data_IF_950355593888
#
_entry.id   IF_950355593888
#
_cell.length_a   1.000
_cell.length_b   1.000
_cell.length_c   1.000
_cell.angle_alpha   90.00
_cell.angle_beta   90.00
_cell.angle_gamma   90.00
#
_symmetry.space_group_name_H-M   'P 1'
#
loop_
_entity.id
_entity.type
_entity.pdbx_description
1 polymer ?
#
# COMPACT_ATOMS: atom_id res chain seq x y z
N UNK A 1 -3.26 45.98 -10.16
CA UNK A 1 -3.81 44.22 -10.02
C UNK A 1 -5.16 44.57 -8.89
N UNK A 2 -6.17 43.65 -9.32
CA UNK A 2 -7.25 43.74 -8.30
C UNK A 2 -6.97 42.50 -6.83
N UNK A 3 -7.36 42.86 -5.80
CA UNK A 3 -7.35 41.75 -5.14
C UNK A 3 -7.42 40.57 -5.59
N UNK A 4 -8.42 39.96 -6.30
CA UNK A 4 -9.00 38.97 -7.08
C UNK A 4 -7.40 37.57 -7.87
N UNK A 5 -6.76 38.87 -8.87
CA UNK A 5 -5.67 38.83 -9.72
C UNK A 5 -4.64 38.43 -8.44
N UNK A 6 -4.41 38.60 -7.39
CA UNK A 6 -3.59 38.50 -6.44
C UNK A 6 -3.91 37.03 -5.67
N UNK A 7 -4.56 36.82 -5.17
CA UNK A 7 -5.30 35.63 -5.16
C UNK A 7 -5.47 34.47 -6.03
N UNK A 8 -5.36 34.77 -7.07
CA UNK A 8 -5.26 33.22 -8.10
C UNK A 8 -4.04 33.40 -8.53
N UNK A 9 -3.32 34.30 -8.76
CA UNK A 9 -1.58 34.38 -8.48
C UNK A 9 -1.01 33.56 -7.41
N UNK A 10 -1.37 33.83 -6.25
CA UNK A 10 -1.08 32.54 -4.48
C UNK A 10 -1.55 31.57 -5.14
N UNK A 11 -3.16 31.18 -5.54
CA UNK A 11 -3.03 29.93 -5.73
C UNK A 11 -2.25 29.37 -6.93
N UNK A 12 -2.02 29.62 -8.16
CA UNK A 12 -1.37 28.98 -9.15
C UNK A 12 0.39 28.67 -8.72
N UNK A 13 0.62 29.66 -7.88
CA UNK A 13 2.29 29.22 -7.27
C UNK A 13 1.94 28.09 -6.66
N UNK A 14 1.08 27.17 -6.52
CA UNK A 14 0.81 25.52 -5.86
C UNK A 14 1.32 24.94 -7.33
N UNK A 15 0.93 25.31 -8.51
CA UNK A 15 1.56 24.32 -9.67
C UNK A 15 2.89 24.29 -9.17
N UNK A 16 3.38 23.51 -10.15
CA UNK A 16 4.89 23.10 -10.76
C UNK A 16 5.46 23.90 -11.21
N UNK A 17 6.33 24.32 -10.86
CA UNK A 17 7.42 26.08 -11.89
C UNK A 17 7.17 25.54 -13.28
N UNK A 18 7.44 24.71 -14.24
CA UNK A 18 7.34 24.90 -15.17
C UNK A 18 5.88 24.71 -16.13
N UNK A 19 5.24 24.41 -15.62
CA UNK A 19 3.88 24.29 -15.93
C UNK A 19 3.37 25.98 -15.74
N UNK A 20 3.47 26.44 -14.88
CA UNK A 20 3.39 27.82 -14.46
C UNK A 20 3.78 28.81 -15.33
N UNK A 21 5.23 28.35 -15.46
CA UNK A 21 5.82 29.26 -16.61
C UNK A 21 5.47 29.64 -17.95
N UNK A 22 4.87 28.44 -18.68
CA UNK A 22 4.28 27.94 -19.64
C UNK A 22 2.65 28.56 -20.00
N UNK A 23 2.09 28.28 -19.09
CA UNK A 23 0.13 28.42 -18.91
C UNK A 23 -0.28 29.37 -17.72
N UNK A 24 0.70 29.76 -16.75
CA UNK A 24 0.26 30.60 -15.86
C UNK A 24 -0.53 31.73 -16.01
N UNK A 25 -0.18 32.53 -17.20
CA UNK A 25 -0.62 33.33 -17.40
C UNK A 25 -2.16 33.55 -18.37
N UNK A 26 -1.88 32.36 -18.97
CA UNK A 26 -3.21 32.01 -19.80
C UNK A 26 -4.03 31.50 -18.72
N UNK A 27 -3.84 30.80 -17.74
CA UNK A 27 -4.97 30.25 -16.61
C UNK A 27 -5.33 31.13 -15.76
N UNK A 28 -4.29 32.50 -15.47
CA UNK A 28 -5.49 33.24 -14.96
C UNK A 28 -5.94 33.81 -15.66
N UNK A 29 -5.57 34.51 -17.36
CA UNK A 29 -6.36 35.14 -17.76
C UNK A 29 -7.80 34.32 -17.96
N UNK A 30 -8.03 32.69 -18.45
CA UNK A 30 -9.11 32.45 -18.25
C UNK A 30 -10.20 32.57 -16.70
N UNK A 31 -9.11 32.44 -15.79
CA UNK A 31 -9.69 32.69 -14.15
C UNK A 31 -10.40 33.98 -14.42
N UNK A 32 -9.97 35.24 -14.31
CA UNK A 32 -10.67 36.49 -14.67
C UNK A 32 -11.66 36.54 -15.48
N UNK A 33 -11.18 36.04 -16.78
CA UNK A 33 -12.51 36.34 -17.61
C UNK A 33 -14.36 35.59 -17.26
N UNK A 34 -13.82 34.52 -16.09
CA UNK A 34 -14.77 33.63 -15.50
C UNK A 34 -15.29 34.46 -14.43
N UNK A 35 -14.28 35.15 -13.58
CA UNK A 35 -14.83 36.07 -12.47
C UNK A 35 -16.01 36.78 -12.81
N UNK A 36 -16.15 37.48 -13.58
CA UNK A 36 -17.23 38.39 -14.08
C UNK A 36 -16.33 39.58 -12.70
N UNK A 37 -17.77 40.38 -12.14
CA UNK A 37 -17.49 41.42 -11.33
C UNK A 37 -17.20 40.89 -9.90
N UNK A 38 -16.83 39.77 -9.54
CA UNK A 38 -16.46 38.96 -8.30
C UNK A 38 -14.99 39.39 -7.00
N UNK A 39 -15.22 39.93 -6.61
CA UNK A 39 -13.50 40.08 -5.67
C UNK A 39 -12.76 38.81 -5.23
N UNK A 40 -13.57 38.15 -4.95
CA UNK A 40 -12.90 36.63 -4.18
C UNK A 40 -13.32 35.44 -5.07
N UNK A 41 -12.37 34.37 -5.01
CA UNK A 41 -12.57 33.20 -5.96
C UNK A 41 -13.76 32.56 -5.12
N UNK A 42 -14.19 31.42 -6.06
CA UNK A 42 -15.25 30.68 -5.04
C UNK A 42 -15.07 29.56 -4.21
N UNK A 43 -15.14 29.05 -3.61
CA UNK A 43 -14.86 27.54 -2.68
C UNK A 43 -14.51 26.70 -3.75
N UNK A 44 -15.36 26.40 -4.79
CA UNK A 44 -15.54 25.48 -5.67
C UNK A 44 -13.92 25.28 -6.70
N UNK A 45 -14.29 26.82 -7.02
CA UNK A 45 -12.69 26.94 -7.97
C UNK A 45 -11.35 26.92 -7.29
N UNK A 46 -11.59 27.47 -5.57
CA UNK A 46 -10.50 26.96 -5.30
C UNK A 46 -10.24 25.57 -4.96
N UNK A 47 -11.21 25.03 -4.76
CA UNK A 47 -10.87 23.38 -4.24
C UNK A 47 -10.30 23.01 -5.57
N UNK A 48 -11.01 23.44 -6.63
CA UNK A 48 -10.91 22.55 -8.17
C UNK A 48 -9.62 22.92 -8.44
N UNK A 49 -8.94 24.10 -7.91
CA UNK A 49 -7.46 24.36 -8.49
C UNK A 49 -6.22 23.54 -7.83
N UNK A 50 -6.77 23.81 -6.52
CA UNK A 50 -5.75 22.54 -5.50
C UNK A 50 -5.72 21.71 -5.79
N UNK A 51 -7.04 20.93 -6.54
CA UNK A 51 -6.64 19.87 -6.58
C UNK A 51 -6.22 19.14 -8.19
N UNK A 52 -6.49 20.63 -9.82
CA UNK A 52 -5.67 19.74 -9.97
C UNK A 52 -3.91 20.19 -10.28
N UNK A 53 -3.60 21.44 -9.20
CA UNK A 53 -1.95 21.56 -8.81
C UNK A 53 -1.41 20.19 -8.02
N UNK A 54 -2.71 19.85 -7.15
CA UNK A 54 -1.90 18.11 -6.82
C UNK A 54 -1.79 17.19 -7.49
N UNK A 55 -2.86 16.75 -8.79
CA UNK A 55 -3.03 16.04 -10.02
C UNK A 55 -1.36 15.96 -10.46
N UNK A 56 -1.65 17.63 -10.64
CA UNK A 56 -0.08 17.96 -11.70
C UNK A 56 1.38 17.22 -11.04
N UNK A 57 1.28 17.90 -9.85
CA UNK A 57 2.59 17.32 -9.00
C UNK A 57 2.50 15.39 -8.81
N UNK A 58 1.19 15.39 -8.38
CA UNK A 58 1.39 13.33 -9.09
C UNK A 58 1.98 13.04 -10.01
N UNK A 59 1.21 13.78 -11.30
CA UNK A 59 1.62 13.60 -12.49
C UNK A 59 3.21 13.69 -12.85
N UNK A 60 3.66 14.73 -12.33
CA UNK A 60 4.97 14.68 -12.49
C UNK A 60 6.27 13.89 -11.67
N UNK A 61 5.66 13.72 -10.35
CA UNK A 61 6.27 12.61 -9.82
C UNK A 61 6.44 10.71 -10.76
N UNK A 62 4.77 10.79 -11.46
CA UNK A 62 4.14 9.57 -12.22
C UNK A 62 5.10 9.96 -13.04
N UNK A 63 5.44 10.89 -13.90
CA UNK A 63 6.08 10.66 -15.52
C UNK A 63 7.79 10.92 -14.93
N UNK A 64 8.13 12.03 -14.10
CA UNK A 64 9.89 11.24 -13.97
C UNK A 64 10.10 9.78 -13.83
N UNK A 65 9.75 9.24 -13.25
CA UNK A 65 9.47 7.63 -13.11
C UNK A 65 10.24 6.36 -14.22
N UNK A 66 11.15 6.98 -15.83
CA UNK A 66 12.21 6.47 -16.17
C UNK A 66 12.03 5.31 -17.01
N UNK A 67 10.35 5.00 -16.95
CA UNK A 67 10.51 3.96 -17.99
C UNK A 67 10.15 2.98 -17.27
N UNK A 68 9.80 2.36 -16.26
CA UNK A 68 9.55 1.25 -15.43
C UNK A 68 8.17 0.63 -15.87
N UNK A 69 7.97 -0.68 -16.27
CA UNK A 69 6.99 -1.13 -16.45
C UNK A 69 6.28 -1.60 -15.47
N UNK A 70 4.71 -1.58 -15.14
CA UNK A 70 4.46 -1.20 -14.21
C UNK A 70 3.73 -2.79 -14.23
N UNK A 71 3.99 -3.88 -15.21
CA UNK A 71 3.43 -5.31 -15.21
C UNK A 71 4.46 -5.81 -14.56
N UNK A 72 5.73 -5.29 -15.07
CA UNK A 72 7.23 -5.68 -13.98
C UNK A 72 6.96 -5.57 -12.60
N UNK A 73 6.33 -4.50 -12.55
CA UNK A 73 6.27 -4.32 -10.77
C UNK A 73 4.91 -5.17 -10.52
N UNK A 74 4.07 -5.38 -10.98
CA UNK A 74 2.89 -6.70 -10.64
C UNK A 74 3.29 -7.66 -10.46
N UNK A 75 4.19 -8.35 -11.48
CA UNK A 75 4.88 -9.71 -11.50
C UNK A 75 5.44 -9.59 -10.24
N UNK A 76 6.59 -9.17 -9.52
CA UNK A 76 7.11 -8.56 -8.60
C UNK A 76 6.35 -8.92 -7.32
N UNK A 77 5.30 -8.03 -7.12
CA UNK A 77 4.13 -7.84 -6.13
C UNK A 77 3.47 -9.19 -6.16
N UNK A 78 2.77 -9.95 -7.52
CA UNK A 78 2.37 -10.84 -7.53
C UNK A 78 3.31 -12.35 -7.10
N UNK A 79 4.47 -12.29 -7.11
CA UNK A 79 5.20 -13.43 -6.30
C UNK A 79 5.68 -13.09 -4.57
N UNK A 80 6.18 -12.05 -4.33
CA UNK A 80 6.60 -11.55 -3.00
C UNK A 80 5.50 -11.06 -1.95
N UNK A 81 4.40 -10.69 -2.96
CA UNK A 81 3.50 -10.29 -1.61
C UNK A 81 2.57 -11.66 -0.55
N UNK A 82 2.22 -12.55 -1.87
CA UNK A 82 1.64 -13.76 -0.68
C UNK A 82 2.25 -13.69 0.34
N UNK A 83 4.08 -14.12 0.15
CA UNK A 83 4.90 -14.42 0.91
C UNK A 83 4.89 -13.27 2.46
N UNK A 84 4.55 -12.33 1.94
CA UNK A 84 5.13 -10.77 3.03
C UNK A 84 3.76 -10.93 3.82
N UNK A 85 2.48 -11.16 3.48
CA UNK A 85 1.21 -11.29 4.22
C UNK A 85 1.19 -12.26 5.24
N UNK A 86 2.10 -13.42 5.00
CA UNK A 86 2.42 -14.21 6.33
C UNK A 86 3.04 -13.91 7.42
N UNK A 87 3.19 -13.19 7.46
CA UNK A 87 4.15 -11.76 8.67
C UNK A 87 2.83 -11.31 9.64
N UNK A 88 2.15 -11.08 8.72
CA UNK A 88 0.68 -10.66 9.24
C UNK A 88 0.17 -11.63 10.52
N UNK A 89 0.40 -12.82 10.51
CA UNK A 89 -0.09 -14.32 11.22
C UNK A 89 0.62 -14.41 12.01
N UNK A 90 1.86 -13.00 12.77
CA UNK A 90 2.23 -13.81 13.51
C UNK A 90 1.35 -13.45 15.65
N UNK A 91 0.85 -12.11 15.15
CA UNK A 91 -0.27 -12.26 16.67
C UNK A 91 -0.86 -13.32 17.05
N UNK A 92 -1.51 -14.52 15.73
CA UNK A 92 -2.59 -15.89 16.13
C UNK A 92 -1.27 -16.58 16.15
N UNK A 93 -0.31 -16.59 15.88
CA UNK A 93 1.31 -17.73 16.18
C UNK A 93 1.76 -17.71 17.58
N UNK A 94 1.94 -16.24 17.78
CA UNK A 94 1.73 -15.98 19.10
C UNK A 94 1.21 -16.33 20.21
N UNK A 95 -0.72 -16.29 20.54
CA UNK A 95 -1.43 -16.86 20.98
C UNK A 95 -1.67 -17.97 21.44
N UNK A 96 -0.84 -19.08 19.57
CA UNK A 96 -1.14 -20.30 19.93
C UNK A 96 -0.15 -20.71 20.35
N UNK A 97 1.18 -20.12 19.96
CA UNK A 97 2.24 -20.93 20.93
C UNK A 97 2.59 -20.24 22.63
N UNK A 98 1.40 -19.21 23.10
CA UNK A 98 1.10 -19.37 24.18
C UNK A 98 0.07 -20.13 24.82
N UNK A 99 -1.08 -20.51 24.43
CA UNK A 99 -1.75 -21.57 24.88
C UNK A 99 -1.18 -23.24 24.85
N UNK A 100 -0.26 -23.28 23.67
CA UNK A 100 0.45 -24.57 23.53
C UNK A 100 1.38 -24.57 25.12
N UNK A 101 1.86 -23.62 25.07
CA UNK A 101 3.33 -23.78 26.54
C UNK A 101 2.43 -23.45 27.46
N UNK A 102 1.11 -23.20 27.69
CA UNK A 102 -0.01 -23.29 28.40
C UNK A 102 -0.71 -24.81 28.78
N UNK A 103 0.19 -25.54 27.76
CA UNK A 103 -0.92 -27.17 28.06
C UNK A 103 -2.77 -26.54 27.24
N UNK A 104 -3.23 -26.01 27.01
CA UNK A 104 -4.40 -25.32 27.20
C UNK A 104 -5.03 -25.39 25.75
N UNK A 105 -4.24 -25.76 24.90
CA UNK A 105 -4.79 -25.61 23.18
C UNK A 105 -5.81 -26.26 23.18
N UNK A 106 -6.29 -27.42 23.66
CA UNK A 106 -7.40 -27.72 23.74
C UNK A 106 -8.64 -26.97 24.55
N UNK A 107 -8.15 -26.02 24.90
CA UNK A 107 -9.26 -25.21 25.91
C UNK A 107 -9.70 -23.69 24.74
N UNK A 108 -8.73 -23.25 23.96
CA UNK A 108 -8.34 -21.96 23.15
C UNK A 108 -9.82 -21.95 22.58
N UNK A 109 -10.56 -20.67 22.69
CA UNK A 109 -11.45 -20.20 21.84
C UNK A 109 -11.17 -19.37 21.12
N UNK A 110 -11.72 -20.72 20.05
CA UNK A 110 -10.66 -20.05 18.43
C UNK A 110 -11.11 -18.87 18.15
N UNK A 111 -12.86 -18.71 18.14
CA UNK A 111 -13.36 -17.46 17.17
C UNK A 111 -13.62 -16.18 17.84
N UNK A 112 -12.76 -16.06 19.11
CA UNK A 112 -12.36 -15.22 20.08
C UNK A 112 -11.14 -14.76 20.20
N UNK A 113 -10.14 -15.54 20.28
CA UNK A 113 -8.94 -15.52 20.54
C UNK A 113 -8.52 -15.20 19.04
N UNK A 114 -8.58 -15.92 17.92
CA UNK A 114 -7.91 -15.76 16.33
C UNK A 114 -8.86 -15.93 15.44
N UNK A 115 -9.68 -14.91 15.08
CA UNK A 115 -10.98 -14.79 14.10
C UNK A 115 -10.52 -14.82 12.82
N UNK A 116 -9.46 -14.11 12.52
CA UNK A 116 -8.93 -13.78 11.74
C UNK A 116 -7.82 -14.87 10.57
N UNK A 117 -7.72 -16.13 11.70
CA UNK A 117 -7.14 -17.13 11.32
C UNK A 117 -7.52 -17.94 9.74
N UNK A 118 -8.85 -17.82 9.14
CA UNK A 118 -8.94 -18.26 8.04
C UNK A 118 -7.97 -17.05 7.05
N UNK A 119 -8.08 -16.26 7.32
CA UNK A 119 -7.90 -15.17 6.17
C UNK A 119 -6.41 -15.66 5.76
N UNK A 120 -5.46 -16.17 7.10
CA UNK A 120 -4.07 -16.33 7.00
C UNK A 120 -4.04 -17.82 6.31
N UNK A 121 -4.76 -18.61 6.51
CA UNK A 121 -5.07 -20.19 5.77
C UNK A 121 -5.17 -19.55 4.28
N UNK A 122 -5.90 -18.99 3.95
CA UNK A 122 -6.19 -18.50 3.30
C UNK A 122 -4.94 -17.98 1.97
N UNK A 123 -3.80 -16.77 2.62
CA UNK A 123 -3.19 -16.17 2.34
C UNK A 123 -1.89 -16.97 1.93
N UNK A 124 -2.10 -18.38 2.95
CA UNK A 124 -0.66 -19.70 2.91
C UNK A 124 -1.13 -19.80 1.30
N UNK A 125 -2.53 -20.42 0.89
CA UNK A 125 -2.87 -21.29 -0.04
C UNK A 125 -2.41 -20.57 -0.94
N UNK A 126 -2.61 -19.36 -1.20
CA UNK A 126 -2.37 -18.84 -2.50
C UNK A 126 -0.79 -18.25 -2.73
N UNK A 127 0.15 -18.47 -1.20
CA UNK A 127 1.58 -18.17 -1.58
C UNK A 127 2.08 -20.07 -1.84
N UNK A 128 1.50 -20.64 -1.80
CA UNK A 128 1.63 -22.25 -2.29
C UNK A 128 1.36 -22.31 -3.55
N UNK A 129 0.41 -21.48 -4.42
CA UNK A 129 -0.38 -22.06 -5.36
C UNK A 129 0.92 -20.19 -6.15
N UNK A 130 0.91 -19.66 -5.82
CA UNK A 130 1.91 -19.15 -6.46
C UNK A 130 3.33 -19.28 -6.79
N UNK A 131 3.75 -19.93 -5.56
CA UNK A 131 4.89 -20.48 -5.60
C UNK A 131 5.39 -22.00 -6.78
N UNK A 132 3.85 -22.79 -6.68
CA UNK A 132 4.10 -23.85 -7.82
C UNK A 132 3.61 -23.21 -8.97
N UNK A 133 3.31 -22.11 -9.47
CA UNK A 133 3.14 -21.25 -10.69
C UNK A 133 1.79 -21.26 -11.53
N UNK A 134 0.26 -21.58 -10.23
CA UNK A 134 -1.10 -21.11 -10.36
C UNK A 134 -1.46 -20.16 -10.38
N UNK A 135 -1.24 -19.07 -11.18
CA UNK A 135 -1.29 -17.75 -10.65
C UNK A 135 -3.06 -17.41 -10.71
N UNK A 136 -3.62 -18.06 -11.72
CA UNK A 136 -4.88 -17.94 -12.01
C UNK A 136 -6.01 -18.93 -10.45
N UNK A 137 -5.21 -20.05 -9.89
CA UNK A 137 -5.72 -20.47 -9.14
C UNK A 137 -5.83 -19.12 -8.02
N UNK A 138 -4.21 -18.65 -7.47
CA UNK A 138 -4.21 -18.19 -6.56
C UNK A 138 -4.75 -16.70 -6.41
N UNK A 139 -5.40 -16.45 -7.56
CA UNK A 139 -5.86 -14.79 -7.67
C UNK A 139 -7.27 -15.11 -7.63
N UNK A 140 -8.05 -16.70 -7.80
CA UNK A 140 -9.40 -16.81 -7.56
C UNK A 140 -9.41 -16.87 -5.34
N UNK A 141 -8.30 -17.40 -5.37
CA UNK A 141 -8.27 -17.40 -3.65
C UNK A 141 -8.00 -16.30 -2.98
N UNK A 142 -7.29 -15.45 -3.82
CA UNK A 142 -6.75 -14.29 -3.02
C UNK A 142 -7.95 -13.04 -3.06
N UNK A 143 -8.93 -13.03 -3.52
CA UNK A 143 -9.88 -12.03 -3.38
C UNK A 143 -11.03 -12.77 -2.53
N UNK A 144 -11.55 -13.73 -2.09
CA UNK A 144 -12.40 -14.34 -0.58
C UNK A 144 -11.29 -14.02 0.08
N UNK A 145 -10.09 -14.46 0.03
CA UNK A 145 -9.04 -13.69 1.57
C UNK A 145 -9.26 -12.68 1.99
N UNK A 146 -9.19 -11.47 0.97
CA UNK A 146 -9.53 -9.91 0.70
C UNK A 146 -10.88 -9.64 1.28
N UNK A 147 -11.94 -10.28 1.07
CA UNK A 147 -13.30 -10.18 1.36
C UNK A 147 -13.20 -10.18 2.78
N UNK A 148 -12.54 -11.86 3.37
CA UNK A 148 -12.86 -12.12 4.74
C UNK A 148 -11.73 -10.99 5.53
N UNK A 149 -10.76 -10.50 4.97
CA UNK A 149 -10.00 -9.91 5.60
C UNK A 149 -10.70 -8.44 5.89
N UNK A 150 -11.75 -7.67 5.24
CA UNK A 150 -12.65 -6.60 5.54
C UNK A 150 -13.48 -6.84 5.95
N UNK A 151 -14.36 -8.14 5.77
CA UNK A 151 -15.43 -8.41 7.21
C UNK A 151 -14.87 -9.07 8.57
N UNK A 152 -13.71 -9.49 8.53
CA UNK A 152 -12.86 -9.40 9.96
C UNK A 152 -12.73 -8.20 10.72
N UNK A 153 -12.11 -7.17 10.07
CA UNK A 153 -11.85 -5.77 10.33
C UNK A 153 -13.05 -5.15 10.51
N UNK A 154 -14.56 -5.48 9.72
CA UNK A 154 -15.58 -4.18 10.01
C UNK A 154 -16.25 -5.33 11.24
N UNK A 155 -16.62 -6.20 11.51
CA UNK A 155 -17.25 -7.17 12.39
C UNK A 155 -16.53 -7.80 13.53
N UNK A 156 -15.65 -7.45 13.67
CA UNK A 156 -14.31 -7.58 15.24
C UNK A 156 -13.48 -6.65 15.62
N UNK A 157 -14.38 -5.26 15.80
CA UNK A 157 -13.64 -4.36 15.79
C UNK A 157 -12.64 -4.11 17.69
N UNK A 158 -13.22 -5.05 18.31
CA UNK A 158 -13.00 -5.16 19.76
C UNK A 158 -11.53 -6.00 19.49
N UNK A 159 -11.35 -6.49 18.81
CA UNK A 159 -10.06 -7.39 18.85
C UNK A 159 -8.88 -6.52 18.03
N UNK A 160 -9.23 -5.79 16.96
CA UNK A 160 -8.29 -5.18 15.90
C UNK A 160 -8.52 -3.28 17.16
N UNK A 161 -7.67 -3.78 18.00
CA UNK A 161 -8.09 -2.27 18.74
C UNK A 161 -7.40 -0.69 17.95
N UNK A 162 -6.80 -0.80 17.08
CA UNK A 162 -6.95 -0.19 16.05
C UNK A 162 -7.08 -0.65 14.45
N UNK A 163 -8.22 0.19 13.84
CA UNK A 163 -8.33 0.35 12.24
C UNK A 163 -7.37 -0.18 11.38
N UNK A 164 -6.39 1.42 12.30
CA UNK A 164 -5.24 1.80 11.14
C UNK A 164 -3.93 0.73 11.26
N UNK A 165 -3.85 -0.33 12.00
CA UNK A 165 -2.41 -1.20 11.56
C UNK A 165 -2.83 -2.22 10.76
N UNK A 166 -4.31 -2.62 10.69
CA UNK A 166 -4.69 -3.73 9.92
C UNK A 166 -4.39 -3.23 8.51
N UNK A 167 -5.42 -1.95 8.59
CA UNK A 167 -5.25 -1.29 6.92
C UNK A 167 -4.05 -1.33 5.98
N UNK A 168 -3.09 -1.65 6.28
CA UNK A 168 -1.68 -1.75 5.83
C UNK A 168 -1.50 -3.37 5.15
N UNK A 169 -2.41 -4.47 6.12
CA UNK A 169 -2.34 -6.00 5.55
C UNK A 169 -3.38 -6.15 4.30
N UNK A 170 -4.28 -5.36 4.57
CA UNK A 170 -5.64 -5.22 3.91
C UNK A 170 -5.41 -4.29 2.70
N UNK A 171 -4.70 -3.49 2.44
CA UNK A 171 -4.20 -2.49 1.29
C UNK A 171 -3.03 -3.61 0.48
N UNK A 172 -2.10 -4.24 1.17
CA UNK A 172 -1.28 -5.08 0.43
C UNK A 172 -2.19 -6.39 0.18
N UNK A 173 -3.06 -7.17 1.02
CA UNK A 173 -3.86 -7.96 0.25
C UNK A 173 -4.61 -7.77 -1.11
N UNK A 174 -5.62 -6.69 -0.77
CA UNK A 174 -6.13 -5.59 -1.89
C UNK A 174 -5.15 -5.83 -3.46
N UNK A 175 -3.99 -5.24 -3.41
CA UNK A 175 -2.83 -4.51 -4.06
C UNK A 175 -2.27 -6.19 -4.82
N UNK A 176 -2.54 -7.17 -3.73
CA UNK A 176 -1.89 -8.29 -4.25
C UNK A 176 -2.59 -9.19 -5.07
N UNK A 177 -4.46 -9.53 -4.60
CA UNK A 177 -5.12 -9.92 -6.09
C UNK A 177 -5.12 -9.12 -7.26
N UNK A 178 -5.54 -7.77 -6.98
CA UNK A 178 -4.95 -6.84 -8.49
C UNK A 178 -3.79 -7.69 -9.13
N UNK A 179 -2.67 -7.16 -8.26
CA UNK A 179 -1.35 -8.49 -9.23
C UNK A 179 -1.86 -9.52 -9.80
N UNK A 180 -1.68 -10.50 -9.03
CA UNK A 180 -2.11 -11.47 -9.38
C UNK A 180 -3.10 -11.58 -10.22
N UNK A 181 -4.25 -11.12 -10.52
CA UNK A 181 -5.26 -10.88 -11.77
C UNK A 181 -4.69 -10.19 -13.06
N UNK A 182 -3.99 -9.00 -12.62
CA UNK A 182 -3.67 -8.76 -14.06
C UNK A 182 -2.17 -8.79 -14.61
N UNK A 183 -1.45 -8.90 -13.46
CA UNK A 183 0.38 -8.84 -13.81
C UNK A 183 0.20 -10.14 -15.18
N UNK A 184 1.93 -10.10 -15.91
CA UNK A 184 2.07 -11.60 -16.57
C UNK A 184 2.31 -12.41 -15.65
N UNK A 185 1.83 -12.63 -13.93
CA UNK A 185 2.29 -13.73 -13.14
C UNK A 185 3.90 -13.49 -12.64
N UNK A 186 3.70 -14.37 -11.47
CA UNK A 186 4.56 -14.76 -10.57
C UNK A 186 6.07 -15.49 -11.44
N UNK A 187 5.95 -15.95 -12.62
CA UNK A 187 7.36 -16.57 -13.08
C UNK A 187 8.10 -14.89 -13.58
N UNK A 188 6.98 -14.40 -14.22
CA UNK A 188 8.04 -13.52 -14.80
C UNK A 188 8.80 -12.84 -13.80
N UNK A 189 7.91 -12.34 -12.31
CA UNK A 189 8.22 -12.07 -10.97
C UNK A 189 9.75 -12.56 -10.77
N UNK A 190 9.99 -13.92 -11.13
CA UNK A 190 10.92 -14.83 -10.45
C UNK A 190 12.19 -14.65 -11.86
N UNK A 191 12.10 -14.32 -12.36
CA UNK A 191 13.01 -13.54 -13.86
C UNK A 191 13.23 -12.26 -13.37
N UNK A 192 12.56 -11.38 -12.29
CA UNK A 192 13.15 -10.31 -12.61
C UNK A 192 13.86 -10.19 -11.44
N UNK A 193 13.60 -10.68 -10.00
CA UNK A 193 14.20 -11.32 -8.77
C UNK A 193 15.01 -11.81 -8.42
N UNK A 194 14.86 -12.85 -9.03
CA UNK A 194 15.47 -14.41 -9.13
C UNK A 194 14.99 -15.09 -7.87
N UNK A 195 15.48 -16.32 -7.74
CA UNK A 195 14.86 -17.48 -6.82
C UNK A 195 15.29 -17.14 -5.62
N UNK A 196 16.75 -16.38 -5.03
CA UNK A 196 17.16 -16.01 -4.33
C UNK A 196 15.86 -14.91 -3.37
N UNK A 197 15.43 -14.21 -3.98
CA UNK A 197 14.35 -13.36 -3.54
C UNK A 197 13.61 -14.08 -3.16
N UNK A 198 12.64 -15.08 -3.12
CA UNK A 198 11.71 -15.92 -2.60
C UNK A 198 12.38 -16.36 -1.43
N UNK A 199 13.27 -16.96 -1.26
CA UNK A 199 13.86 -17.59 -0.32
C UNK A 199 14.69 -16.28 1.04
N UNK A 200 14.71 -15.42 0.46
CA UNK A 200 15.19 -14.30 1.34
C UNK A 200 13.64 -13.59 1.94
N UNK A 201 12.76 -13.60 1.13
CA UNK A 201 11.17 -12.94 1.74
C UNK A 201 10.51 -14.14 2.42
N UNK A 202 11.39 -15.23 2.61
CA UNK A 202 10.34 -16.57 3.23
C UNK A 202 11.55 -16.28 4.53
N UNK A 203 12.39 -16.63 4.82
CA UNK A 203 13.17 -16.21 5.98
C UNK A 203 13.17 -14.49 6.65
N UNK A 204 13.09 -13.48 5.59
CA UNK A 204 12.93 -12.15 6.54
C UNK A 204 11.07 -12.69 7.23
N UNK A 205 10.09 -13.30 6.68
CA UNK A 205 8.97 -13.67 7.33
C UNK A 205 8.59 -14.78 8.63
N UNK A 206 9.74 -15.76 8.52
CA UNK A 206 10.09 -16.54 9.37
C UNK A 206 10.82 -15.67 10.47
N UNK A 207 11.23 -14.68 10.44
CA UNK A 207 12.08 -14.14 11.11
C UNK A 207 11.20 -13.10 12.03
N UNK A 208 10.93 -12.46 11.36
CA UNK A 208 9.30 -11.87 11.60
C UNK A 208 8.73 -12.15 12.88
N UNK A 209 8.30 -13.53 12.45
CA UNK A 209 7.04 -14.22 12.98
C UNK A 209 7.86 -14.92 14.55
N UNK A 210 8.83 -15.55 14.39
CA UNK A 210 9.87 -15.75 15.36
C UNK A 210 10.04 -14.44 16.48
N UNK A 211 10.75 -13.44 15.80
CA UNK A 211 10.89 -12.29 16.34
C UNK A 211 9.38 -11.69 17.99
N UNK A 212 7.80 -11.60 17.04
CA UNK A 212 7.03 -11.65 17.32
C UNK A 212 6.49 -12.68 18.35
N UNK A 213 6.69 -13.74 18.15
CA UNK A 213 6.24 -15.14 18.92
C UNK A 213 7.34 -15.03 20.26
N UNK A 214 8.36 -14.85 20.31
CA UNK A 214 9.65 -15.08 20.94
C UNK A 214 10.15 -13.78 22.41
N UNK A 215 9.64 -12.74 21.58
CA UNK A 215 10.13 -11.07 22.50
C UNK A 215 9.14 -10.18 22.23
N UNK A 216 7.42 -10.86 21.95
CA UNK A 216 6.08 -10.26 22.90
C UNK A 216 6.46 -9.52 23.79
N UNK A 217 6.22 -7.93 23.80
CA UNK A 217 6.25 -7.11 25.54
C UNK A 217 7.55 -6.32 25.09
N UNK A 218 8.77 -6.83 24.34
CA UNK A 218 9.97 -5.91 24.35
C UNK A 218 9.96 -5.29 23.72
N UNK A 219 9.82 -3.97 23.72
CA UNK A 219 9.77 -2.69 22.60
C UNK A 219 11.44 -2.98 21.90
N UNK A 220 12.40 -3.39 22.07
CA UNK A 220 13.40 -3.05 21.53
C UNK A 220 13.48 -4.28 20.17
N UNK A 221 12.37 -5.49 20.83
CA UNK A 221 12.07 -6.33 19.75
C UNK A 221 11.18 -6.01 18.61
N UNK A 222 10.37 -5.31 19.16
CA UNK A 222 9.57 -4.62 18.29
C UNK A 222 10.15 -3.78 16.92
N UNK A 223 10.81 -3.21 17.39
CA UNK A 223 12.19 -2.30 16.27
C UNK A 223 12.76 -3.29 15.90
N UNK A 224 13.24 -4.58 16.09
CA UNK A 224 14.05 -5.63 15.56
C UNK A 224 13.38 -5.55 14.46
N UNK A 225 12.08 -6.44 14.46
CA UNK A 225 10.77 -7.29 14.16
C UNK A 225 10.73 -6.08 12.37
N UNK A 226 10.69 -4.79 12.83
CA UNK A 226 10.37 -3.61 11.96
C UNK A 226 11.09 -3.81 11.00
N UNK A 227 12.45 -3.51 11.64
CA UNK A 227 14.12 -3.35 10.67
C UNK A 227 14.24 -4.85 9.67
N UNK A 228 13.90 -5.94 10.14
CA UNK A 228 13.62 -7.17 9.83
C UNK A 228 12.82 -6.86 8.34
N UNK A 229 11.46 -6.79 8.69
CA UNK A 229 10.62 -7.03 7.75
C UNK A 229 10.77 -5.44 6.27
N UNK A 230 11.85 -4.59 6.75
CA UNK A 230 12.12 -3.55 5.82
C UNK A 230 13.24 -3.76 5.22
N UNK A 231 14.31 -4.36 5.85
CA UNK A 231 15.87 -4.58 5.35
C UNK A 231 15.64 -5.82 4.31
N UNK A 232 15.01 -7.02 4.65
CA UNK A 232 14.45 -8.05 4.15
C UNK A 232 13.72 -8.41 2.72
N UNK A 233 12.62 -7.27 2.83
CA UNK A 233 11.71 -6.58 1.85
C UNK A 233 12.67 -5.79 1.11
N UNK A 234 13.22 -5.03 1.61
CA UNK A 234 14.05 -4.50 -0.15
C UNK A 234 15.41 -5.21 -0.54
N UNK A 235 15.94 -6.18 0.08
CA UNK A 235 16.83 -6.63 -0.28
C UNK A 235 15.62 -8.38 -1.09
N UNK A 236 14.70 -8.80 -0.73
CA UNK A 236 14.20 -9.64 -1.51
C UNK A 236 13.91 -8.99 -2.93
N UNK A 237 13.22 -7.69 -3.41
CA UNK A 237 12.85 -7.62 -3.97
C UNK A 237 13.81 -6.45 -5.13
N UNK A 238 15.06 -6.17 -4.73
CA UNK A 238 16.23 -5.74 -5.07
C UNK A 238 16.54 -4.73 -5.23
N UNK A 239 16.72 -3.89 -4.39
CA UNK A 239 16.94 -2.39 -3.78
C UNK A 239 17.68 -1.53 -4.80
N UNK A 240 18.11 -2.05 -5.42
CA UNK A 240 19.19 -1.63 -6.53
C UNK A 240 18.27 -1.59 -7.99
N UNK A 241 17.34 -2.24 -8.36
CA UNK A 241 16.52 -1.92 -9.15
C UNK A 241 15.28 -0.88 -9.18
N UNK A 242 14.78 -0.16 -9.87
CA UNK A 242 13.71 0.32 -9.86
C UNK A 242 12.28 -0.10 -9.88
N UNK A 243 12.34 -1.01 -10.37
CA UNK A 243 11.00 -2.42 -10.36
C UNK A 243 10.96 -2.94 -8.81
N UNK A 244 12.19 -3.19 -8.23
CA UNK A 244 12.06 -3.81 -7.02
C UNK A 244 11.68 -2.68 -5.73
N UNK A 245 12.40 -1.23 -6.03
CA UNK A 245 12.22 -0.22 -5.08
C UNK A 245 10.67 0.22 -5.34
N UNK A 246 10.19 0.02 -6.16
CA UNK A 246 8.06 0.15 -6.18
C UNK A 246 7.89 -1.00 -5.68
N UNK A 247 7.93 -2.41 -5.77
CA UNK A 247 7.73 -3.76 -5.10
C UNK A 247 7.53 -3.22 -3.80
N UNK A 248 9.30 -2.68 -3.21
CA UNK A 248 9.17 -2.49 -1.69
C UNK A 248 8.18 -1.88 -1.43
N UNK A 249 7.50 -0.66 -2.01
CA UNK A 249 6.90 0.25 -1.46
C UNK A 249 5.35 0.08 -0.99
N UNK A 250 5.03 -0.89 -2.48
CA UNK A 250 4.10 -1.85 -2.10
C UNK A 250 3.84 -2.50 -0.96
N UNK A 251 5.04 -3.85 -1.08
CA UNK A 251 5.20 -4.35 0.18
C UNK A 251 5.39 -4.21 2.04
N UNK A 252 5.74 -2.64 1.92
CA UNK A 252 6.32 -1.83 3.49
C UNK A 252 4.83 -1.30 3.31
N UNK A 253 3.76 -1.22 2.94
CA UNK A 253 2.57 -0.63 3.30
C UNK A 253 2.36 -0.87 4.67
N UNK A 254 2.11 -2.24 5.58
CA UNK A 254 1.71 -2.55 6.51
C UNK A 254 2.63 -2.11 7.60
N UNK A 255 4.19 -1.81 7.31
CA UNK A 255 5.29 -1.20 8.32
C UNK A 255 4.47 0.55 8.18
N UNK A 256 4.24 0.92 7.08
CA UNK A 256 4.14 2.56 7.20
C UNK A 256 2.83 3.03 7.63
N UNK A 257 1.72 1.50 8.10
CA UNK A 257 0.39 2.32 8.31
C UNK A 257 0.75 1.41 10.17
N UNK A 258 1.86 0.44 10.28
CA UNK A 258 2.16 0.51 11.96
C UNK A 258 2.90 1.76 12.40
N UNK A 259 4.01 2.19 11.83
CA UNK A 259 4.48 3.61 11.93
C UNK A 259 3.24 4.65 12.52
N UNK A 260 2.60 4.72 11.39
CA UNK A 260 1.43 5.97 11.61
C UNK A 260 0.69 6.13 12.73
N UNK A 261 0.32 4.44 13.16
CA UNK A 261 -0.15 3.79 14.45
C UNK A 261 0.19 4.29 15.52
N UNK A 262 1.68 3.99 15.80
CA UNK A 262 2.52 4.35 16.89
C UNK A 262 2.85 5.68 17.04
N UNK A 263 2.64 6.74 15.59
CA UNK A 263 2.67 7.84 15.64
C UNK A 263 1.30 8.83 16.62
N UNK A 264 0.06 8.44 15.97
CA UNK A 264 -1.13 8.43 16.69
C UNK A 264 -0.58 8.44 18.56
N UNK A 265 -0.49 6.86 19.02
CA UNK A 265 -0.37 6.87 19.87
C UNK A 265 0.36 8.04 20.81
N UNK A 266 1.31 7.84 20.31
CA UNK A 266 2.46 8.64 20.55
C UNK A 266 1.71 10.31 21.35
N UNK A 267 1.30 10.44 19.72
CA UNK A 267 0.43 12.33 20.31
C UNK A 267 -0.91 12.56 20.70
N UNK A 268 -1.16 10.88 21.42
CA UNK A 268 -3.06 10.90 21.87
C UNK A 268 -3.96 11.02 21.17
N UNK A 269 -3.83 11.44 20.06
CA UNK A 269 -4.83 11.95 19.22
C UNK A 269 -5.70 10.84 19.11
N UNK A 270 -7.17 11.13 19.28
CA UNK A 270 -8.42 10.50 19.13
C UNK A 270 -9.43 11.18 18.11
N UNK A 271 -8.72 10.36 16.93
CA UNK A 271 -9.34 10.92 16.05
C UNK A 271 -10.44 10.40 15.63
N UNK A 272 -11.96 11.09 15.00
CA UNK A 272 -13.37 10.70 14.66
C UNK A 272 -12.53 8.95 13.71
N UNK A 273 -13.82 7.90 13.53
CA UNK A 273 -12.94 7.02 12.62
C UNK A 273 -13.28 7.14 11.43
N UNK A 274 -14.36 8.45 11.07
CA UNK A 274 -14.23 8.41 9.67
C UNK A 274 -12.28 9.02 8.92
N UNK A 275 -12.02 9.97 10.18
CA UNK A 275 -10.70 10.55 9.78
C UNK A 275 -9.86 9.60 9.95
N UNK A 276 -9.51 8.60 11.13
CA UNK A 276 -9.08 7.12 11.12
C UNK A 276 -8.73 6.27 9.65
N UNK A 277 -9.70 6.30 9.03
CA UNK A 277 -10.13 5.54 7.88
C UNK A 277 -9.28 6.05 6.60
N UNK A 278 -9.64 7.87 6.61
CA UNK A 278 -9.13 8.42 5.85
C UNK A 278 -7.55 8.50 5.96
N UNK A 279 -7.06 8.30 6.95
CA UNK A 279 -5.51 8.62 7.00
C UNK A 279 -5.05 7.18 6.62
N UNK A 280 -5.08 6.28 7.35
CA UNK A 280 -4.51 4.74 7.31
C UNK A 280 -4.88 4.47 6.29
N UNK A 281 -5.83 4.69 5.37
CA UNK A 281 -6.20 3.75 3.93
C UNK A 281 -5.70 4.74 2.60
N UNK A 282 -6.26 6.05 3.67
CA UNK A 282 -5.77 7.16 1.87
C UNK A 282 -4.57 7.74 2.09
N UNK A 283 -4.09 7.83 2.73
CA UNK A 283 -2.38 8.41 3.01
C UNK A 283 -1.40 7.43 2.37
N UNK A 284 -1.13 6.27 2.57
CA UNK A 284 -0.62 5.15 2.04
C UNK A 284 -0.97 4.99 0.34
N UNK A 285 -1.97 5.21 0.28
CA UNK A 285 -2.42 4.84 -1.16
C UNK A 285 -1.85 6.58 -1.93
N UNK A 286 -2.46 7.44 -1.56
CA UNK A 286 -1.94 8.70 -1.84
C UNK A 286 0.20 8.68 -2.05
N UNK A 287 0.28 8.44 -1.01
CA UNK A 287 1.89 7.90 -1.43
C UNK A 287 2.60 7.19 -2.16
N UNK A 288 1.78 6.26 -2.27
CA UNK A 288 1.97 5.03 -3.37
C UNK A 288 2.19 5.72 -4.84
N UNK A 289 0.80 6.89 -4.96
CA UNK A 289 0.35 7.30 -6.24
C UNK A 289 1.63 7.86 -6.58
N UNK A 290 2.38 8.67 -5.55
CA UNK A 290 2.45 9.84 -5.54
C UNK A 290 4.77 9.26 -6.24
N UNK A 291 4.37 8.53 -5.24
CA UNK A 291 6.06 7.77 -5.67
C UNK A 291 5.94 6.85 -6.74
N UNK A 292 4.67 6.60 -7.42
CA UNK A 292 4.71 5.64 -8.97
C UNK A 292 4.52 4.08 -8.71
N UNK A 293 4.19 4.00 -7.47
CA UNK A 293 3.52 2.76 -7.09
C UNK A 293 2.94 1.73 -7.84
N UNK A 294 1.95 2.39 -8.39
CA UNK A 294 0.36 1.63 -8.92
C UNK A 294 0.66 1.49 -10.74
N UNK A 295 -0.06 0.81 -10.75
CA UNK A 295 -0.17 0.23 -12.57
C UNK A 295 -0.91 1.37 -12.90
N UNK A 296 -0.33 2.18 -14.36
CA UNK A 296 -0.93 3.26 -15.38
C UNK A 296 -1.89 2.18 -16.13
N UNK A 297 -3.53 2.48 -16.55
CA UNK A 297 -4.31 2.21 -17.60
C UNK A 297 -3.16 1.75 -19.08
N UNK A 298 -2.85 0.92 -19.45
CA UNK A 298 -2.22 0.59 -20.49
C UNK A 298 -3.19 0.92 -21.46
N UNK A 299 -2.52 2.25 -22.53
CA UNK A 299 -2.85 2.84 -23.45
C UNK A 299 -2.62 1.95 -24.41
N UNK A 300 -3.54 1.27 -25.25
CA UNK A 300 -3.96 0.42 -26.15
C UNK A 300 -2.97 0.87 -27.27
N UNK A 301 -1.66 0.30 -27.36
CA UNK A 301 -0.77 0.44 -28.74
C UNK A 301 -2.12 0.59 -30.04
N UNK A 302 -1.97 2.03 -30.68
CA UNK A 302 -2.97 2.01 -31.90
C UNK A 302 -2.23 0.94 -32.92
N UNK A 303 -2.82 -0.27 -33.54
CA UNK A 303 -2.99 -0.94 -34.43
C UNK A 303 -1.34 -0.69 -35.25
N UNK A 304 -0.43 -1.00 -35.52
CA UNK A 304 0.32 -0.76 -36.50
C UNK A 304 -0.24 -1.16 -37.92
N UNK A 305 -0.83 -0.72 -38.90
CA UNK A 305 -1.22 -1.03 -40.27
C UNK A 305 -0.31 -2.37 -40.48
N UNK A 306 -0.93 -3.42 -41.24
CA UNK A 306 -0.38 -4.76 -41.41
C UNK A 306 -0.61 -4.22 -43.56
N UNK A 307 1.10 -3.88 -43.26
CA UNK A 307 1.36 -3.82 -44.83
C UNK A 307 2.22 -4.73 -45.49
#
# INVERSE_FOLDING_TARGET
MSELERRYRRLLARYPRDHRERHGDEMLAVLMSAAGDRDRPSTRETADLMWAAVRLHLRRVVVADGGVDARDVLAVVSLLAPLALLAGATTGVHEIAWFVKAGAIGSMPWTTQFPDAPVWVLWGVVAVLVLRGRSRAAAVVAWPAVVLSVLVAAFYPHQHWWTGMDAGWILVGLLTAVALTWSPGPARGRELVGRKAVLVMAVTVAATVALGVLGSREPVVEFLRLAAVIGGTLVACGHRSRVGRRAALILLLPTVTMVLGYAQLLVSLRMPTSLEVAVFYGLPVVALLALGGLPRRVRRRPDRPVT
#
